data_IF_694425122977
#
_entry.id   IF_694425122977
#
_cell.length_a   1.000
_cell.length_b   1.000
_cell.length_c   1.000
_cell.angle_alpha   90.00
_cell.angle_beta   90.00
_cell.angle_gamma   90.00
#
_symmetry.space_group_name_H-M   'P 1'
#
loop_
_entity.id
_entity.type
_entity.pdbx_description
1 polymer ?
#
# COMPACT_ATOMS: atom_id res chain seq x y z
N UNK A 1 -71.68 -17.96 -4.29
CA UNK A 1 -71.84 -17.37 -6.59
C UNK A 1 -71.85 -16.21 -6.44
N UNK A 2 -70.18 -15.53 -5.98
CA UNK A 2 -69.61 -14.15 -6.58
C UNK A 2 -68.17 -14.70 -7.13
N UNK A 3 -68.14 -15.69 -7.67
CA UNK A 3 -66.66 -16.02 -8.21
C UNK A 3 -66.13 -15.55 -9.60
N UNK A 4 -67.60 -15.40 -10.48
CA UNK A 4 -67.38 -15.10 -11.90
C UNK A 4 -67.59 -13.63 -12.45
N UNK A 5 -68.15 -12.93 -11.69
CA UNK A 5 -68.05 -11.50 -11.52
C UNK A 5 -66.81 -10.40 -11.32
N UNK A 6 -66.04 -10.95 -10.45
CA UNK A 6 -64.82 -10.58 -9.94
C UNK A 6 -63.89 -11.19 -11.18
N UNK A 7 -63.87 -12.19 -11.83
CA UNK A 7 -62.88 -12.35 -12.82
C UNK A 7 -63.07 -11.49 -13.77
N UNK A 8 -63.90 -10.85 -14.26
CA UNK A 8 -64.09 -9.81 -15.20
C UNK A 8 -63.63 -8.78 -15.10
N UNK A 9 -64.04 -8.44 -13.71
CA UNK A 9 -63.64 -7.29 -12.85
C UNK A 9 -61.76 -7.38 -13.16
N UNK A 10 -61.16 -7.94 -12.79
CA UNK A 10 -59.22 -8.00 -12.77
C UNK A 10 -58.92 -8.31 -13.63
N UNK A 11 -59.71 -8.71 -14.86
CA UNK A 11 -59.32 -8.84 -16.04
C UNK A 11 -59.51 -7.39 -17.18
N UNK A 12 -60.30 -6.24 -16.71
CA UNK A 12 -60.86 -5.46 -16.98
C UNK A 12 -59.33 -4.36 -16.45
N UNK A 13 -59.33 -4.63 -15.05
CA UNK A 13 -58.13 -3.86 -14.25
C UNK A 13 -57.00 -4.76 -14.64
N UNK A 14 -56.40 -5.71 -14.99
CA UNK A 14 -55.23 -6.20 -15.37
C UNK A 14 -54.94 -5.36 -16.86
N UNK A 15 -55.99 -5.16 -18.14
CA UNK A 15 -55.60 -5.25 -19.07
C UNK A 15 -55.54 -3.79 -19.33
N UNK A 16 -56.19 -3.05 -18.51
CA UNK A 16 -55.90 -1.18 -18.90
C UNK A 16 -54.58 -1.21 -19.24
N UNK A 17 -54.20 -0.44 -20.21
CA UNK A 17 -52.35 0.15 -21.14
C UNK A 17 -52.29 0.92 -19.45
N UNK A 18 -52.79 1.29 -18.47
CA UNK A 18 -52.12 1.80 -17.40
C UNK A 18 -51.87 1.02 -16.48
N UNK A 19 -52.37 0.42 -16.18
CA UNK A 19 -51.83 -0.60 -15.09
C UNK A 19 -51.15 -1.43 -15.66
N UNK A 20 -50.59 -2.04 -17.14
CA UNK A 20 -49.56 -2.40 -17.50
C UNK A 20 -48.25 -1.90 -17.38
N UNK A 21 -48.69 -0.01 -17.54
CA UNK A 21 -47.44 0.64 -17.79
C UNK A 21 -46.72 0.58 -16.33
N UNK A 22 -47.83 0.92 -14.93
CA UNK A 22 -47.27 1.07 -13.70
C UNK A 22 -46.62 -0.51 -13.01
N UNK A 23 -47.14 -1.75 -13.52
CA UNK A 23 -46.09 -3.00 -13.47
C UNK A 23 -44.98 -2.42 -14.08
N UNK A 24 -44.77 -2.46 -15.52
CA UNK A 24 -43.73 -2.58 -16.64
C UNK A 24 -42.87 -1.77 -15.32
N UNK A 25 -42.95 -0.44 -14.94
CA UNK A 25 -42.04 0.55 -14.31
C UNK A 25 -41.58 -0.35 -12.44
N UNK A 26 -42.41 -0.87 -12.44
CA UNK A 26 -41.84 -1.69 -11.27
C UNK A 26 -41.27 -2.71 -11.32
N UNK A 27 -41.33 -3.66 -12.54
CA UNK A 27 -40.53 -4.71 -13.36
C UNK A 27 -39.01 -3.95 -13.21
N UNK A 28 -38.62 -2.91 -14.21
CA UNK A 28 -37.44 -2.31 -14.12
C UNK A 28 -37.13 -1.48 -12.61
N UNK A 29 -37.84 -1.32 -11.91
CA UNK A 29 -37.17 -0.69 -11.12
C UNK A 29 -36.62 -1.93 -9.93
N UNK A 30 -37.34 -3.00 -9.96
CA UNK A 30 -36.81 -4.33 -9.42
C UNK A 30 -35.54 -4.77 -10.00
N UNK A 31 -35.33 -4.66 -11.27
CA UNK A 31 -34.07 -5.33 -12.13
C UNK A 31 -33.14 -4.32 -11.86
N UNK A 32 -33.39 -3.13 -11.72
CA UNK A 32 -32.40 -2.17 -11.08
C UNK A 32 -31.26 -2.39 -10.17
N UNK A 33 -32.76 -2.66 -9.32
CA UNK A 33 -32.26 -3.06 -7.73
C UNK A 33 -31.45 -4.52 -7.90
N UNK A 34 -32.04 -5.29 -8.06
CA UNK A 34 -31.37 -6.66 -8.16
C UNK A 34 -30.03 -6.40 -8.84
N UNK A 35 -29.63 -5.31 -9.71
CA UNK A 35 -28.58 -5.80 -10.61
C UNK A 35 -27.28 -4.98 -9.68
N UNK A 36 -27.94 -3.40 -9.21
CA UNK A 36 -27.28 -3.39 -8.22
C UNK A 36 -26.79 -4.04 -6.99
N UNK A 37 -27.49 -4.90 -6.36
CA UNK A 37 -27.16 -5.36 -5.57
C UNK A 37 -25.92 -6.82 -6.07
N UNK A 38 -26.52 -7.61 -7.18
CA UNK A 38 -25.60 -8.54 -7.47
C UNK A 38 -24.07 -7.75 -8.16
N UNK A 39 -24.02 -6.39 -8.13
CA UNK A 39 -22.75 -5.58 -8.59
C UNK A 39 -21.98 -5.49 -7.32
N UNK A 40 -22.47 -5.00 -5.78
CA UNK A 40 -21.68 -4.71 -4.83
C UNK A 40 -22.02 -6.38 -4.72
N UNK A 41 -22.24 -7.58 -4.32
CA UNK A 41 -21.53 -9.03 -3.88
C UNK A 41 -20.69 -9.04 -4.78
N UNK A 42 -20.06 -9.15 -5.82
CA UNK A 42 -19.05 -9.27 -6.56
C UNK A 42 -17.73 -8.03 -5.68
N UNK A 43 -17.96 -7.15 -5.90
CA UNK A 43 -17.21 -5.85 -5.10
C UNK A 43 -16.31 -6.46 -3.33
N UNK A 44 -17.77 -6.82 -2.94
CA UNK A 44 -17.30 -7.53 -1.57
C UNK A 44 -16.74 -8.79 -1.30
N UNK A 45 -16.32 -9.65 -2.46
CA UNK A 45 -15.93 -10.49 -2.20
C UNK A 45 -14.43 -9.73 -3.00
N UNK A 46 -13.72 -9.15 -3.71
CA UNK A 46 -13.09 -8.96 -3.81
C UNK A 46 -12.13 -8.05 -3.01
N UNK A 47 -13.15 -7.01 -2.16
CA UNK A 47 -12.35 -6.78 -0.88
C UNK A 47 -12.24 -7.65 -0.46
N UNK A 48 -13.21 -8.55 0.20
CA UNK A 48 -12.58 -9.42 0.83
C UNK A 48 -10.93 -10.15 0.94
N UNK A 49 -10.82 -10.63 -0.25
CA UNK A 49 -9.61 -11.03 -0.98
C UNK A 49 -8.16 -10.32 -0.68
N UNK A 50 -8.22 -9.10 -0.36
CA UNK A 50 -7.05 -8.08 -1.01
C UNK A 50 -6.71 -7.61 0.37
N UNK A 51 -8.11 -7.88 1.38
CA UNK A 51 -7.93 -7.06 2.98
C UNK A 51 -7.02 -8.75 3.51
N UNK A 52 -7.78 -9.85 3.25
CA UNK A 52 -7.46 -11.06 3.83
C UNK A 52 -5.37 -11.07 3.48
N UNK A 53 -5.42 -10.85 2.13
CA UNK A 53 -4.05 -10.78 1.60
C UNK A 53 -3.31 -9.55 2.56
N UNK A 54 -3.60 -8.39 2.52
CA UNK A 54 -2.89 -7.36 3.28
C UNK A 54 -2.51 -7.97 4.72
N UNK A 55 -3.62 -8.28 5.43
CA UNK A 55 -3.52 -8.69 6.78
C UNK A 55 -2.13 -9.92 7.08
N UNK A 56 -2.30 -10.68 6.07
CA UNK A 56 -1.21 -11.81 6.46
C UNK A 56 0.22 -11.17 5.78
N UNK A 57 -0.06 -10.05 4.93
CA UNK A 57 1.52 -9.37 4.86
C UNK A 57 2.38 -8.77 6.12
N UNK A 58 0.80 -7.98 6.65
CA UNK A 58 0.90 -7.42 7.83
C UNK A 58 1.70 -8.23 8.65
N UNK A 59 0.99 -9.38 9.24
CA UNK A 59 1.61 -10.38 9.89
C UNK A 59 2.77 -11.36 10.31
N UNK A 60 2.86 -11.15 8.38
CA UNK A 60 4.84 -11.70 8.28
C UNK A 60 5.67 -10.49 8.78
N UNK A 61 5.28 -9.41 8.10
CA UNK A 61 6.48 -7.91 8.61
C UNK A 61 5.73 -7.95 10.04
N UNK A 62 5.03 -8.17 11.06
CA UNK A 62 5.31 -7.85 12.42
C UNK A 62 5.92 -9.04 13.32
N UNK A 63 5.85 -10.46 12.33
CA UNK A 63 6.82 -11.13 12.97
C UNK A 63 8.57 -11.41 12.86
N UNK A 64 8.58 -10.83 11.55
CA UNK A 64 9.87 -10.42 11.39
C UNK A 64 10.47 -9.00 11.80
N UNK A 65 9.72 -8.14 12.80
CA UNK A 65 10.17 -6.63 12.98
C UNK A 65 10.22 -7.48 14.31
N UNK A 66 9.47 -8.52 15.40
CA UNK A 66 9.29 -8.87 16.51
C UNK A 66 10.82 -10.01 16.85
N UNK A 67 11.15 -10.38 15.63
CA UNK A 67 12.24 -11.28 15.82
C UNK A 67 13.42 -10.49 15.62
N UNK A 68 13.63 -9.33 14.68
CA UNK A 68 14.59 -8.51 14.66
C UNK A 68 14.81 -7.40 16.03
N UNK A 69 13.69 -7.10 16.55
CA UNK A 69 13.40 -6.55 18.17
C UNK A 69 14.42 -7.19 19.12
N UNK A 70 13.69 -8.44 19.18
CA UNK A 70 14.49 -9.81 20.02
C UNK A 70 15.61 -9.75 19.56
N UNK A 71 16.64 -10.17 18.47
CA UNK A 71 17.90 -9.95 18.32
C UNK A 71 18.66 -8.72 18.69
N UNK A 72 17.73 -7.89 18.73
CA UNK A 72 18.91 -6.34 19.04
C UNK A 72 18.56 -5.95 20.49
N UNK A 73 17.69 -6.70 21.37
CA UNK A 73 17.80 -6.41 22.52
C UNK A 73 18.61 -7.81 23.11
N UNK A 74 19.49 -8.54 22.52
CA UNK A 74 20.52 -9.21 23.43
C UNK A 74 21.76 -8.55 22.94
N UNK A 75 22.51 -8.62 24.15
CA UNK A 75 23.49 -8.17 24.28
C UNK A 75 24.60 -8.40 22.82
N UNK A 76 24.55 -9.69 22.29
CA UNK A 76 25.24 -9.92 21.21
C UNK A 76 24.73 -9.43 20.19
N UNK A 77 23.40 -9.06 19.89
CA UNK A 77 23.04 -8.07 18.45
C UNK A 77 23.07 -6.85 18.82
N UNK A 78 23.36 -5.89 20.24
CA UNK A 78 23.67 -4.76 20.29
C UNK A 78 25.23 -5.05 19.89
N UNK A 79 26.19 -5.24 20.42
CA UNK A 79 27.30 -5.43 19.92
C UNK A 79 27.88 -5.35 18.49
N UNK A 80 27.45 -6.31 17.45
CA UNK A 80 26.96 -6.81 15.87
C UNK A 80 26.52 -5.59 15.45
N UNK A 81 25.67 -4.80 16.03
CA UNK A 81 25.27 -4.08 15.17
C UNK A 81 26.07 -2.77 14.72
N UNK A 82 26.22 -2.32 16.32
CA UNK A 82 27.66 -1.46 16.23
C UNK A 82 28.71 -1.02 16.03
N UNK A 83 29.24 -2.69 16.08
CA UNK A 83 30.23 -3.55 14.84
C UNK A 83 29.82 -3.19 13.42
N UNK A 84 28.75 -3.16 13.17
CA UNK A 84 28.34 -3.46 11.57
C UNK A 84 28.60 -1.75 11.23
N UNK A 85 27.74 -0.70 12.01
CA UNK A 85 27.38 0.80 11.51
C UNK A 85 28.30 1.54 12.00
N UNK A 86 29.22 1.57 12.76
CA UNK A 86 30.65 2.23 12.97
C UNK A 86 31.51 1.40 13.18
N UNK A 87 31.88 0.56 12.40
CA UNK A 87 33.30 -0.26 12.42
C UNK A 87 34.25 0.13 13.37
N UNK A 88 33.78 -0.51 14.79
CA UNK A 88 34.48 -0.34 16.26
C UNK A 88 34.68 -1.88 16.06
N UNK A 89 35.95 -2.14 17.06
CA UNK A 89 36.94 -3.07 17.45
C UNK A 89 36.42 -3.20 19.00
N UNK A 90 36.75 -3.88 19.67
CA UNK A 90 36.56 -4.13 21.62
C UNK A 90 38.18 -3.40 21.43
N UNK A 91 38.15 -2.63 22.77
CA UNK A 91 39.22 -2.42 22.82
C UNK A 91 40.53 -2.90 23.31
N UNK A 92 40.33 -4.49 22.99
CA UNK A 92 41.32 -5.25 23.12
C UNK A 92 41.34 -6.69 21.70
N UNK A 93 41.22 -5.67 20.67
CA UNK A 93 41.21 -6.15 19.51
C UNK A 93 41.44 -4.94 18.47
N UNK A 94 42.96 -4.92 17.80
CA UNK A 94 43.26 -4.29 16.56
C UNK A 94 42.61 -4.56 15.57
N UNK A 95 42.21 -2.92 14.63
CA UNK A 95 41.13 -2.85 13.80
C UNK A 95 42.97 -2.41 12.65
N UNK A 96 42.74 -3.17 11.42
CA UNK A 96 43.58 -2.51 10.43
C UNK A 96 42.86 -2.20 8.93
N UNK A 97 42.68 -0.99 9.01
CA UNK A 97 42.02 -0.48 7.91
C UNK A 97 42.78 -0.59 6.70
N UNK A 98 42.55 -1.24 5.47
CA UNK A 98 43.76 -1.42 4.66
C UNK A 98 43.21 -0.16 3.14
N UNK A 99 43.95 0.63 3.25
CA UNK A 99 43.28 1.57 2.48
C UNK A 99 44.28 1.88 0.98
N UNK A 100 43.71 1.14 -0.03
CA UNK A 100 44.45 1.31 -1.39
C UNK A 100 44.45 2.41 -1.79
N UNK A 101 46.07 3.15 -1.85
CA UNK A 101 46.49 4.11 -2.40
C UNK A 101 46.21 3.65 -4.13
N UNK A 102 45.51 4.30 -4.96
CA UNK A 102 45.43 3.88 -6.21
C UNK A 102 46.30 5.05 -6.77
N UNK A 103 47.74 4.71 -7.31
CA UNK A 103 48.62 5.57 -6.98
C UNK A 103 48.96 7.15 -8.45
N UNK A 104 49.58 7.74 -7.73
CA UNK A 104 50.17 8.89 -8.38
C UNK A 104 50.77 10.03 -8.14
N UNK A 105 52.24 9.92 -8.32
CA UNK A 105 53.10 11.38 -8.58
C UNK A 105 53.45 12.27 -7.57
N UNK A 106 54.38 12.45 -7.10
CA UNK A 106 54.97 14.19 -6.76
C UNK A 106 54.04 15.20 -7.72
N UNK A 107 53.67 16.18 -7.13
CA UNK A 107 53.77 17.20 -7.91
C UNK A 107 53.22 18.46 -6.84
N UNK A 108 53.51 20.05 -6.72
CA UNK A 108 53.55 20.83 -5.66
C UNK A 108 51.96 20.99 -5.50
N UNK A 109 51.96 22.42 -3.91
CA UNK A 109 50.21 22.34 -4.33
C UNK A 109 49.82 23.02 -5.01
N UNK A 110 48.86 22.26 -5.65
CA UNK A 110 47.92 23.31 -6.49
C UNK A 110 46.82 24.05 -5.31
N UNK A 111 47.48 25.19 -5.65
CA UNK A 111 46.35 26.70 -4.90
C UNK A 111 44.82 25.83 -5.62
N UNK A 112 44.17 25.63 -4.66
CA UNK A 112 42.75 25.76 -4.44
C UNK A 112 41.57 27.37 -4.89
N UNK A 113 42.13 27.50 -6.84
CA UNK A 113 41.19 28.70 -7.13
C UNK A 113 40.12 28.34 -7.32
N UNK A 114 39.09 27.62 -6.09
CA UNK A 114 38.29 27.23 -5.73
C UNK A 114 36.70 28.67 -6.12
N UNK A 115 36.05 28.61 -7.12
CA UNK A 115 34.70 29.06 -7.10
C UNK A 115 34.29 30.19 -6.41
N UNK A 116 34.44 30.06 -4.79
CA UNK A 116 34.39 31.18 -4.41
C UNK A 116 35.49 32.90 -4.31
N UNK A 117 36.36 32.11 -4.87
CA UNK A 117 37.23 33.66 -5.04
C UNK A 117 36.93 34.62 -6.25
N UNK A 118 36.32 33.71 -7.39
CA UNK A 118 35.31 34.38 -8.62
C UNK A 118 34.22 35.08 -7.96
N UNK A 119 33.23 34.38 -7.16
CA UNK A 119 32.69 35.13 -6.15
C UNK A 119 32.87 36.62 -5.64
N UNK A 120 33.75 36.22 -5.03
CA UNK A 120 34.14 37.89 -4.11
C UNK A 120 34.59 38.98 -5.15
N UNK A 121 35.41 38.61 -6.23
CA UNK A 121 36.24 39.67 -7.15
C UNK A 121 34.68 40.23 -8.24
N UNK A 122 33.33 40.02 -8.41
CA UNK A 122 32.58 40.53 -8.60
C UNK A 122 31.33 40.98 -7.76
N UNK A 123 31.94 41.63 -6.47
CA UNK A 123 31.51 42.21 -5.44
C UNK A 123 31.97 43.71 -4.96
N UNK A 124 33.61 43.41 -5.71
CA UNK A 124 34.37 44.93 -5.18
C UNK A 124 34.23 45.56 -6.73
#
# INVERSE_FOLDING_TARGET
MLDIQQKRKFRNIIYHRITLGILFILVLMAIHSTWQVYLKKRESLAMRETSAARLSELEVRNSELDSKIKKLNTNSGIEEEIRSKFSVAKNDENMVIIVREEGGSTTPPHEKTGFWTKIKSLFD
#
